data_IF_196477418064
#
_entry.id   IF_196477418064
#
_cell.length_a   1.000
_cell.length_b   1.000
_cell.length_c   1.000
_cell.angle_alpha   90.00
_cell.angle_beta   90.00
_cell.angle_gamma   90.00
#
_symmetry.space_group_name_H-M   'P 1'
#
loop_
_entity.id
_entity.type
_entity.pdbx_description
1 polymer ?
#
# COMPACT_ATOMS: atom_id res chain seq x y z
N UNK A 1 3.67 12.45 1.63
CA UNK A 1 3.99 10.81 1.73
C UNK A 1 4.54 10.03 2.35
N UNK A 2 3.67 8.91 2.19
CA UNK A 2 4.29 7.42 2.88
C UNK A 2 4.81 6.67 1.71
N UNK A 3 5.83 5.79 1.96
CA UNK A 3 6.21 4.61 0.80
C UNK A 3 5.77 3.40 1.63
N UNK A 4 4.61 3.06 0.87
CA UNK A 4 4.19 1.48 1.73
C UNK A 4 4.44 0.09 0.70
N UNK A 5 4.49 -0.64 1.39
CA UNK A 5 4.90 -2.06 0.55
C UNK A 5 3.31 -2.57 0.80
N UNK A 6 2.86 -3.72 -0.50
CA UNK A 6 1.73 -4.06 -0.53
C UNK A 6 2.03 -5.82 -1.03
N UNK A 7 1.19 -6.80 -0.23
CA UNK A 7 1.82 -7.83 -0.86
C UNK A 7 -0.09 -8.37 -1.41
N UNK A 8 -0.07 -8.81 -2.68
CA UNK A 8 -1.68 -9.16 -2.70
C UNK A 8 -1.97 -10.13 -3.34
N UNK A 9 -0.42 -11.27 -3.49
CA UNK A 9 -0.18 -12.76 -3.66
C UNK A 9 0.65 -12.65 -2.73
N UNK A 10 1.23 -14.83 -2.57
CA UNK A 10 2.76 -14.97 -1.80
C UNK A 10 3.61 -14.55 -2.79
N UNK A 11 3.71 -14.42 -3.70
CA UNK A 11 4.91 -14.12 -4.76
C UNK A 11 4.78 -12.55 -5.42
N UNK A 12 3.83 -12.14 -5.22
CA UNK A 12 3.58 -10.43 -5.86
C UNK A 12 3.35 -9.48 -4.86
N UNK A 13 4.38 -8.09 -4.86
CA UNK A 13 4.38 -7.49 -3.74
C UNK A 13 4.97 -6.30 -4.66
N UNK A 14 4.52 -4.97 -4.26
CA UNK A 14 4.28 -3.75 -4.85
C UNK A 14 4.87 -2.66 -3.61
N UNK A 15 5.37 -1.62 -4.03
CA UNK A 15 6.25 -0.66 -3.25
C UNK A 15 5.61 0.47 -3.69
N UNK A 16 4.79 1.24 -3.13
CA UNK A 16 4.42 2.51 -3.97
C UNK A 16 4.39 3.46 -2.53
N UNK A 17 4.50 5.02 -3.35
CA UNK A 17 4.21 6.04 -2.17
C UNK A 17 2.79 6.88 -2.40
N UNK A 18 1.96 6.68 -1.73
CA UNK A 18 1.24 6.76 -1.41
C UNK A 18 0.36 8.09 -0.73
N UNK A 19 -0.06 9.03 -1.14
CA UNK A 19 -0.79 10.26 0.32
C UNK A 19 -2.04 10.09 0.26
N UNK A 20 -2.00 9.32 2.07
CA UNK A 20 -2.82 9.48 2.68
C UNK A 20 -3.30 10.32 3.76
N UNK A 21 -4.20 11.07 4.03
CA UNK A 21 -4.27 11.77 5.06
C UNK A 21 -4.37 10.87 6.28
N UNK A 22 -3.28 11.61 7.71
CA UNK A 22 -3.19 10.90 8.62
C UNK A 22 -1.85 9.45 8.55
N UNK A 23 -1.38 9.29 7.52
CA UNK A 23 0.26 8.85 7.72
C UNK A 23 1.13 9.24 6.96
N UNK A 24 2.32 9.44 7.79
CA UNK A 24 3.29 9.65 6.94
C UNK A 24 4.94 8.78 7.41
N UNK A 25 5.56 9.28 6.84
CA UNK A 25 7.20 8.38 6.82
C UNK A 25 7.29 7.68 8.15
N UNK A 26 7.05 8.32 9.07
CA UNK A 26 6.96 8.43 10.60
C UNK A 26 5.78 7.94 11.10
N UNK A 27 4.87 7.42 10.52
CA UNK A 27 3.77 6.52 11.11
C UNK A 27 4.19 5.37 11.11
N UNK A 28 3.65 5.00 13.01
CA UNK A 28 3.62 3.58 12.88
C UNK A 28 2.54 2.75 12.35
N UNK A 29 3.29 1.30 12.16
CA UNK A 29 2.59 -0.16 11.43
C UNK A 29 1.20 0.69 12.15
N UNK A 30 0.93 0.48 13.63
CA UNK A 30 -0.44 0.26 14.01
C UNK A 30 -1.00 1.85 13.68
N UNK A 31 -0.40 2.90 13.46
CA UNK A 31 -1.77 3.63 12.92
C UNK A 31 -1.91 3.64 11.62
N UNK A 32 -0.61 2.43 10.44
CA UNK A 32 -1.33 2.79 9.23
C UNK A 32 -2.35 1.83 9.41
N UNK A 33 -2.38 1.00 9.78
CA UNK A 33 -3.43 -0.36 9.95
C UNK A 33 -4.59 0.43 10.41
N UNK A 34 -4.51 1.47 11.35
CA UNK A 34 -6.05 2.41 11.41
C UNK A 34 -6.54 2.98 9.99
N UNK A 35 -5.99 2.77 9.02
CA UNK A 35 -6.50 3.76 7.81
C UNK A 35 -6.62 2.64 6.55
N UNK A 36 -6.82 1.30 7.18
CA UNK A 36 -6.53 0.72 5.83
C UNK A 36 -7.98 0.64 4.83
N UNK A 37 -8.92 1.60 4.93
CA UNK A 37 -9.94 1.49 4.04
C UNK A 37 -8.94 2.67 3.17
N UNK A 38 -8.95 3.55 3.37
CA UNK A 38 -8.28 5.06 2.52
C UNK A 38 -6.83 3.96 2.20
N UNK A 39 -6.06 3.69 2.36
CA UNK A 39 -4.86 2.68 1.64
C UNK A 39 -5.35 2.19 0.71
N UNK A 40 -6.45 1.34 1.12
CA UNK A 40 -7.05 0.36 0.22
C UNK A 40 -7.41 0.95 -1.18
N UNK A 41 -8.18 2.34 -0.96
CA UNK A 41 -8.54 3.25 -1.88
C UNK A 41 -7.88 3.78 -2.61
N UNK A 42 -6.90 4.19 -2.21
CA UNK A 42 -5.57 4.60 -3.27
C UNK A 42 -4.89 3.34 -3.62
N UNK A 43 -4.49 2.70 -3.08
CA UNK A 43 -3.88 1.96 -4.03
C UNK A 43 -4.86 0.48 -4.72
N UNK A 44 -5.68 0.72 -4.93
CA UNK A 44 -6.59 0.23 -5.88
C UNK A 44 -6.65 1.08 -7.10
N UNK A 45 -7.01 2.76 -6.67
CA UNK A 45 -6.84 3.29 -7.47
C UNK A 45 -5.46 3.36 -8.95
N UNK A 46 -4.56 3.36 -7.92
CA UNK A 46 -3.24 3.23 -8.51
C UNK A 46 -2.74 2.18 -9.22
N UNK A 47 -3.42 0.99 -9.00
CA UNK A 47 -3.33 -0.63 -9.61
C UNK A 47 -4.69 -0.36 -10.75
N UNK A 48 -5.42 0.75 -10.79
CA UNK A 48 -6.59 0.34 -12.11
C UNK A 48 -5.73 1.23 -13.14
N UNK A 49 -4.75 2.27 -12.66
CA UNK A 49 -4.01 3.00 -13.78
C UNK A 49 -2.74 2.31 -14.29
N UNK A 50 -1.84 1.43 -13.73
CA UNK A 50 -1.13 0.45 -13.93
C UNK A 50 -1.89 -0.90 -15.09
N UNK A 51 -2.24 -1.16 -14.61
CA UNK A 51 -3.11 -2.36 -14.90
C UNK A 51 -4.80 -2.21 -15.28
N UNK A 52 -5.12 -1.28 -16.64
CA UNK A 52 -6.47 -1.21 -16.99
C UNK A 52 -7.52 -2.40 -17.06
N UNK A 53 -6.17 -3.45 -17.57
CA UNK A 53 -7.28 -4.55 -18.11
C UNK A 53 -8.11 -5.25 -16.75
N UNK A 54 -7.58 -5.24 -15.34
CA UNK A 54 -7.91 -5.23 -14.06
C UNK A 54 -6.83 -6.14 -13.74
N UNK A 55 -6.92 -6.71 -12.32
CA UNK A 55 -6.24 -7.56 -11.84
C UNK A 55 -6.94 -8.18 -10.49
N UNK A 56 -6.23 -9.25 -9.97
CA UNK A 56 -6.55 -10.65 -9.09
C UNK A 56 -6.01 -9.51 -7.76
N UNK A 57 -6.16 -9.81 -6.95
CA UNK A 57 -5.79 -9.97 -5.13
C UNK A 57 -6.32 -10.96 -4.14
N UNK A 58 -5.44 -12.00 -4.04
CA UNK A 58 -5.79 -12.82 -3.47
C UNK A 58 -5.52 -12.67 -1.71
N UNK A 59 -4.78 -12.35 -1.67
CA UNK A 59 -4.65 -11.38 0.22
C UNK A 59 -4.44 -10.18 -0.59
N UNK A 60 -4.45 -9.00 1.04
CA UNK A 60 -4.31 -8.57 0.97
C UNK A 60 -3.53 -7.59 2.20
N UNK A 61 -2.04 -7.55 2.06
CA UNK A 61 -1.11 -7.03 3.47
C UNK A 61 -0.50 -5.48 3.37
N UNK A 62 -0.42 -5.14 3.99
CA UNK A 62 0.68 -3.87 3.86
C UNK A 62 0.72 -2.98 4.82
N UNK A 63 2.30 -2.51 5.00
CA UNK A 63 2.59 -2.07 6.17
C UNK A 63 3.71 -0.87 5.63
N UNK A 64 4.67 0.13 6.09
CA UNK A 64 5.25 1.17 6.05
C UNK A 64 6.22 -0.01 5.45
N UNK A 65 7.19 0.81 4.13
CA UNK A 65 8.30 0.61 3.94
C UNK A 65 9.36 1.14 4.49
N UNK A 66 10.42 0.70 4.95
CA UNK A 66 11.43 1.02 5.39
C UNK A 66 12.16 1.07 4.86
N UNK A 67 13.20 2.94 4.02
CA UNK A 67 13.66 2.66 2.93
C UNK A 67 15.20 2.54 3.04
N UNK A 68 15.76 2.40 4.14
CA UNK A 68 16.89 2.12 4.22
C UNK A 68 17.40 0.06 4.23
N UNK A 69 16.07 -0.23 4.77
CA UNK A 69 16.33 -1.58 4.58
C UNK A 69 15.68 -2.42 3.76
N UNK A 70 14.82 -2.04 2.64
CA UNK A 70 14.67 -2.25 1.32
C UNK A 70 15.44 -2.11 0.21
#
# INVERSE_FOLDING_TARGET
>A
MARLRFQIAPDVEFKMELEVEGISQDSRDYDVQQHKAEVYQEFEQRLKTAFPEGFKIDTFDFGLSQGSSD
#
